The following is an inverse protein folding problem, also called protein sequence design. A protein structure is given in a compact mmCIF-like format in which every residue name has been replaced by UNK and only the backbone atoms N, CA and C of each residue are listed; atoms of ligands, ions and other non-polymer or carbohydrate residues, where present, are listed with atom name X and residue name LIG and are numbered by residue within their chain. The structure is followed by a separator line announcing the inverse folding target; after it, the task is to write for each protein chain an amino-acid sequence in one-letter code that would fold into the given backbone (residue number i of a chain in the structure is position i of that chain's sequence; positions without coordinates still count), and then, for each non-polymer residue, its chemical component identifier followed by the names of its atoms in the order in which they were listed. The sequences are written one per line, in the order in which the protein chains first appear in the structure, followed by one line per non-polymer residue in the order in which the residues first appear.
data_IF_202993017376
#
_entry.id   IF_202993017376
#
_cell.length_a   1.000
_cell.length_b   1.000
_cell.length_c   1.000
_cell.angle_alpha   90.00
_cell.angle_beta   90.00
_cell.angle_gamma   90.00
#
_symmetry.space_group_name_H-M   'P 1'
#
loop_
_entity.id
_entity.type
_entity.pdbx_description
1 polymer ?
#
# COMPACT_ATOMS: atom_id res chain seq x y z
N UNK A 1 7.38 15.47 7.30
CA UNK A 1 7.05 14.29 7.27
C UNK A 1 7.95 13.69 6.38
N UNK A 2 9.08 12.45 6.13
CA UNK A 2 9.06 11.39 4.99
C UNK A 2 8.41 10.30 4.68
N UNK A 3 8.53 10.43 3.23
CA UNK A 3 7.72 9.79 2.71
C UNK A 3 8.53 8.21 2.81
N UNK A 4 9.46 7.76 3.68
CA UNK A 4 9.65 6.40 4.53
C UNK A 4 8.80 5.88 5.17
N UNK A 5 7.95 7.04 6.02
CA UNK A 5 7.27 6.29 7.51
C UNK A 5 5.91 6.31 6.82
N UNK A 6 5.74 6.70 6.11
CA UNK A 6 4.07 6.55 5.14
C UNK A 6 4.20 5.13 4.52
N UNK A 7 5.52 5.08 3.45
CA UNK A 7 6.15 3.70 2.74
C UNK A 7 6.20 2.65 3.89
N UNK A 8 6.87 2.68 4.86
CA UNK A 8 7.00 1.74 5.96
C UNK A 8 5.57 1.33 6.51
N UNK A 9 4.92 2.39 6.52
CA UNK A 9 3.50 1.64 7.47
C UNK A 9 2.38 1.26 6.60
N UNK A 10 2.40 1.84 5.27
CA UNK A 10 1.56 0.91 4.05
C UNK A 10 2.54 -0.55 3.80
N UNK A 11 4.10 -0.87 3.82
CA UNK A 11 3.96 -2.20 3.87
C UNK A 11 4.14 -3.23 5.21
N UNK A 12 3.65 -2.14 6.11
CA UNK A 12 3.26 -3.62 7.09
C UNK A 12 1.94 -4.01 7.22
N UNK A 13 0.97 -3.05 6.46
CA UNK A 13 -0.53 -3.51 6.04
C UNK A 13 -0.54 -4.37 4.72
N UNK A 14 -0.02 -4.24 3.39
CA UNK A 14 -0.52 -5.01 2.84
C UNK A 14 0.54 -6.87 2.94
N UNK A 15 0.00 -7.06 2.75
CA UNK A 15 -0.05 -9.14 2.68
C UNK A 15 0.11 -9.63 1.58
N UNK A 16 0.40 -10.90 0.95
CA UNK A 16 0.70 -11.77 0.27
C UNK A 16 -0.82 -12.12 -0.50
N UNK A 17 -2.41 -12.01 0.15
CA UNK A 17 -3.43 -11.83 -0.43
C UNK A 17 -3.76 -10.27 -1.04
N UNK A 18 -4.47 -10.23 -1.64
CA UNK A 18 -5.30 -9.33 -2.82
C UNK A 18 -6.31 -8.57 -1.59
N UNK A 19 -5.91 -7.55 -1.50
CA UNK A 19 -6.75 -6.38 -0.80
C UNK A 19 -6.75 -5.26 -1.06
N UNK A 20 -8.42 -4.31 -0.86
CA UNK A 20 -9.07 -3.32 -1.80
C UNK A 20 -7.83 -2.45 -1.10
N UNK A 21 -6.96 -1.69 -2.48
CA UNK A 21 -6.26 -0.28 -2.06
C UNK A 21 -7.06 0.70 -1.33
N UNK A 22 -8.60 1.00 -1.34
CA UNK A 22 -8.95 1.98 -0.17
C UNK A 22 -9.11 1.13 1.54
N UNK A 23 -8.98 0.04 1.91
CA UNK A 23 -8.66 -0.78 3.02
C UNK A 23 -7.02 -0.20 3.38
N UNK A 24 -6.18 -0.65 2.10
CA UNK A 24 -4.76 -0.22 2.75
C UNK A 24 -4.56 1.38 3.21
N UNK A 25 -5.33 2.15 2.58
CA UNK A 25 -5.45 3.48 2.94
C UNK A 25 -5.61 3.80 3.70
N UNK A 26 -6.82 3.66 4.25
CA UNK A 26 -7.44 3.70 5.37
C UNK A 26 -7.05 3.27 7.20
N UNK A 27 -6.10 1.49 6.68
CA UNK A 27 -5.36 1.10 7.70
C UNK A 27 -4.54 1.84 7.93
N UNK A 28 -3.70 2.19 7.05
CA UNK A 28 -2.43 2.80 7.09
C UNK A 28 -2.62 4.78 7.58
N UNK A 29 -3.45 4.79 7.35
CA UNK A 29 -3.69 6.49 8.01
C UNK A 29 -4.28 6.20 9.20
N UNK A 30 -5.35 5.01 9.40
CA UNK A 30 -4.70 4.94 11.16
C UNK A 30 -4.04 4.59 11.93
N UNK A 31 -2.92 3.76 11.49
CA UNK A 31 -1.72 3.39 11.75
C UNK A 31 -1.05 4.60 12.24
N UNK A 32 -0.43 5.21 11.24
CA UNK A 32 -0.10 6.73 10.76
C UNK A 32 -0.64 7.96 11.73
N UNK A 33 -1.74 8.20 11.87
CA UNK A 33 -2.55 9.10 13.06
C UNK A 33 -1.88 8.54 14.46
N UNK A 34 -2.37 6.89 14.63
CA UNK A 34 -1.84 6.85 15.96
C UNK A 34 -0.44 6.58 16.30
N UNK A 35 0.83 6.87 15.18
CA UNK A 35 1.92 7.27 15.58
C UNK A 35 2.30 9.15 15.72
N UNK A 36 1.02 9.45 15.78
CA UNK A 36 0.91 10.98 15.49
C UNK A 36 2.11 11.42 14.03
N UNK A 37 1.68 10.91 13.20
CA UNK A 37 1.99 11.06 11.65
C UNK A 37 0.56 11.62 10.97
N UNK A 38 0.46 12.85 10.84
CA UNK A 38 -0.50 13.14 9.80
C UNK A 38 -0.16 12.93 9.17
N UNK A 39 -1.60 12.14 7.91
CA UNK A 39 -1.03 11.89 6.20
C UNK A 39 -2.56 12.24 5.79
N UNK A 40 -3.01 12.60 4.84
CA UNK A 40 -3.86 12.36 3.84
C UNK A 40 -3.82 11.26 2.93
N UNK A 41 -5.47 10.64 3.19
CA UNK A 41 -5.74 9.35 2.46
C UNK A 41 -5.21 9.82 0.59
N UNK A 42 -4.89 11.24 0.43
CA UNK A 42 -4.26 11.09 -1.29
C UNK A 42 -2.84 11.01 -1.30
N UNK A 43 -1.90 11.35 -0.22
CA UNK A 43 -0.79 11.18 0.03
C UNK A 43 -0.37 9.78 0.52
N UNK A 44 -1.17 8.89 0.90
CA UNK A 44 -0.77 7.39 0.92
C UNK A 44 -1.40 7.13 -0.32
N UNK A 45 -2.38 7.07 -0.98
CA UNK A 45 -2.14 6.68 -2.47
C UNK A 45 -1.28 6.36 -3.54
N UNK A 46 -0.87 8.00 -3.40
CA UNK A 46 0.27 8.57 -4.06
C UNK A 46 1.23 7.75 -3.63
N UNK A 47 1.79 7.29 -2.53
CA UNK A 47 2.63 6.18 -2.32
C UNK A 47 2.52 4.96 -2.28
N UNK A 48 1.40 4.50 -2.43
CA UNK A 48 0.96 3.08 -2.59
C UNK A 48 1.30 3.10 -4.28
N UNK A 49 0.85 3.99 -5.44
CA UNK A 49 1.20 3.75 -6.48
C UNK A 49 2.84 3.91 -6.66
N UNK A 50 3.37 4.73 -6.26
CA UNK A 50 5.25 4.50 -6.45
C UNK A 50 5.55 3.39 -5.80
N UNK A 51 5.12 2.68 -4.48
CA UNK A 51 5.76 1.63 -4.42
C UNK A 51 5.43 0.19 -5.51
N UNK A 52 4.04 0.42 -5.80
CA UNK A 52 3.51 -0.50 -7.09
C UNK A 52 4.58 -0.63 -8.26
N UNK A 53 4.72 1.10 -8.92
CA UNK A 53 5.77 1.21 -9.71
C UNK A 53 7.54 0.74 -9.78
N UNK A 54 7.44 0.55 -8.42
CA UNK A 54 9.45 0.10 -7.86
C UNK A 54 8.96 -1.58 -8.10
N UNK A 55 8.05 -2.49 -7.80
CA UNK A 55 7.65 -3.49 -7.80
C UNK A 55 7.63 -4.03 -6.17
N UNK A 56 7.77 -3.28 -5.25
CA UNK A 56 7.53 -3.80 -4.08
C UNK A 56 6.39 -4.33 -3.36
N UNK A 57 5.44 -3.48 -4.13
CA UNK A 57 3.97 -4.15 -4.11
C UNK A 57 3.56 -4.31 -5.46
N UNK A 58 2.75 -5.62 -5.95
CA UNK A 58 1.79 -5.88 -7.33
C UNK A 58 0.27 -5.37 -7.12
N UNK A 59 -0.63 -4.39 -7.62
CA UNK A 59 -1.48 -4.01 -7.81
C UNK A 59 -2.37 -4.23 -9.08
N UNK A 60 -3.73 -4.72 -8.94
CA UNK A 60 -4.64 -4.84 -10.10
C UNK A 60 -5.78 -4.02 -10.19
N UNK A 61 -6.14 -4.01 -11.43
CA UNK A 61 -6.82 -2.55 -11.54
C UNK A 61 -6.63 -0.82 -11.58
N UNK A 62 -7.43 0.13 -11.46
CA UNK A 62 -6.80 1.38 -11.83
C UNK A 62 -6.76 1.87 -10.22
N UNK A 63 -5.34 1.75 -9.93
CA UNK A 63 -5.05 2.68 -8.45
C UNK A 63 -5.95 4.28 -7.91
N UNK A 64 -6.57 4.67 -9.09
CA UNK A 64 -6.89 6.04 -8.87
C UNK A 64 -8.76 5.31 -8.73
N UNK A 65 -8.70 4.51 -9.02
CA UNK A 65 -10.35 3.65 -8.38
C UNK A 65 -10.23 2.85 -7.51
N UNK A 66 -9.69 3.65 -5.82
CA UNK A 66 -9.49 2.83 -4.74
C UNK A 66 -10.58 1.86 -4.39
N UNK A 67 -11.59 1.70 -4.55
CA UNK A 67 -12.89 0.56 -4.07
C UNK A 67 -12.59 -0.53 -4.79
N UNK A 68 -12.31 -0.43 -6.38
CA UNK A 68 -11.85 -1.24 -7.73
C UNK A 68 -10.95 -1.58 -7.99
N UNK A 69 -9.60 -1.13 -6.92
CA UNK A 69 -8.14 -1.40 -7.50
C UNK A 69 -8.04 -2.84 -5.70
N UNK A 70 -7.44 -3.46 -6.39
CA UNK A 70 -6.06 -4.43 -5.13
C UNK A 70 -4.94 -4.03 -5.49
N UNK A 71 -4.12 -4.23 -3.84
CA UNK A 71 -2.66 -4.69 -4.29
C UNK A 71 -2.21 -5.77 -3.12
N UNK A 72 -1.66 -6.31 -3.22
CA UNK A 72 -0.64 -7.36 -2.41
C UNK A 72 0.76 -6.90 -1.96
N UNK A 73 1.48 -7.92 -1.52
CA UNK A 73 2.74 -8.45 -1.33
C UNK A 73 3.38 -9.03 -2.86
N UNK A 74 3.94 -9.14 -3.22
CA UNK A 74 4.83 -9.54 -4.41
C UNK A 74 5.10 -11.19 -3.78
N UNK A 75 4.93 -12.57 -4.73
CA UNK A 75 4.92 -13.78 -4.48
C UNK A 75 6.24 -13.69 -4.73
N UNK A 76 6.91 -14.53 -3.74
CA UNK A 76 8.17 -14.69 -4.41
C UNK A 76 8.15 -15.36 -5.39
N UNK A 77 9.20 -16.04 -6.31
CA UNK A 77 9.03 -16.35 -7.51
C UNK A 77 9.00 -18.12 -7.11
N UNK A 78 8.24 -18.43 -7.29
CA UNK A 78 7.91 -20.00 -7.05
C UNK A 78 9.16 -20.59 -7.39
N UNK A 79 10.59 -21.34 -6.54
CA UNK A 79 11.60 -21.77 -6.52
C UNK A 79 11.28 -23.35 -7.07
N UNK A 80 12.25 -23.45 -8.15
CA UNK A 80 11.67 -24.87 -8.93
C UNK A 80 11.41 -26.02 -8.27
N UNK A 81 10.85 -26.59 -8.91
CA UNK A 81 10.41 -27.79 -8.50
C UNK A 81 10.75 -29.02 -7.92
#
# INVERSE_FOLDING_TARGET
MTNRDIDATIMQMVVERWQKTAMIIAKSEEALRKAGVEASWEEIAERIAVLASQGDIENQGDLSLWRNSEVRLPQAPEGPP
#
